data_IF_123766735203
#
_entry.id   IF_123766735203
#
_cell.length_a   1.000
_cell.length_b   1.000
_cell.length_c   1.000
_cell.angle_alpha   90.00
_cell.angle_beta   90.00
_cell.angle_gamma   90.00
#
_symmetry.space_group_name_H-M   'P 1'
#
loop_
_entity.id
_entity.type
_entity.pdbx_description
1 polymer ?
#
# COMPACT_ATOMS: atom_id res chain seq x y z
N UNK A 1 32.70 -44.16 59.24
CA UNK A 1 32.46 -42.84 59.90
C UNK A 1 32.39 -41.14 59.09
N UNK A 2 33.87 -41.20 59.50
CA UNK A 2 34.72 -40.03 58.78
C UNK A 2 34.71 -39.47 57.33
N UNK A 3 34.33 -40.92 56.55
CA UNK A 3 34.46 -41.17 55.27
C UNK A 3 32.76 -40.60 54.56
N UNK A 4 31.51 -41.05 55.61
CA UNK A 4 30.35 -40.77 55.33
C UNK A 4 29.87 -39.13 55.47
N UNK A 5 30.89 -38.34 56.31
CA UNK A 5 30.25 -36.94 56.98
C UNK A 5 31.40 -36.16 55.73
N UNK A 6 32.06 -36.30 55.24
CA UNK A 6 32.72 -36.15 53.62
C UNK A 6 31.83 -35.84 52.80
N UNK A 7 30.81 -36.97 52.35
CA UNK A 7 30.36 -37.38 51.08
C UNK A 7 29.54 -36.50 51.38
N UNK A 8 28.54 -36.78 52.64
CA UNK A 8 27.36 -35.64 52.76
C UNK A 8 27.55 -34.18 52.44
N UNK A 9 28.90 -33.65 53.13
CA UNK A 9 29.00 -32.09 52.83
C UNK A 9 29.16 -31.77 51.42
N UNK A 10 30.31 -32.63 50.54
CA UNK A 10 30.02 -32.19 49.11
C UNK A 10 28.94 -32.51 48.64
N UNK A 11 27.91 -33.40 48.37
CA UNK A 11 26.37 -32.98 47.78
C UNK A 11 25.71 -32.26 48.41
N UNK A 12 25.70 -31.99 50.08
CA UNK A 12 25.00 -29.94 49.99
C UNK A 12 25.20 -29.12 49.29
N UNK A 13 26.67 -29.12 48.73
CA UNK A 13 27.96 -28.39 48.63
C UNK A 13 26.75 -28.01 46.91
N UNK A 14 27.41 -29.27 46.10
CA UNK A 14 26.70 -29.06 45.20
C UNK A 14 25.38 -28.63 44.52
N UNK A 15 24.37 -29.45 45.74
CA UNK A 15 22.69 -28.99 45.64
C UNK A 15 22.58 -27.43 45.75
N UNK A 16 23.34 -27.24 46.56
CA UNK A 16 23.35 -25.36 47.05
C UNK A 16 23.70 -24.39 45.77
N UNK A 17 25.32 -24.89 45.00
CA UNK A 17 25.87 -24.57 43.84
C UNK A 17 24.57 -24.61 42.55
N UNK A 18 23.93 -25.97 42.33
CA UNK A 18 22.78 -25.62 41.33
C UNK A 18 21.76 -25.28 41.62
N UNK A 19 21.13 -24.92 42.97
CA UNK A 19 19.96 -24.55 43.22
C UNK A 19 19.68 -22.96 43.02
N UNK A 20 20.58 -22.17 42.90
CA UNK A 20 21.38 -20.83 42.34
C UNK A 20 21.38 -20.42 41.07
N UNK A 21 21.60 -21.37 40.54
CA UNK A 21 21.36 -20.87 39.11
C UNK A 21 19.89 -20.21 38.15
N UNK A 22 19.04 -21.03 39.01
CA UNK A 22 17.41 -21.37 38.16
C UNK A 22 16.57 -20.31 38.47
N UNK A 23 17.28 -19.00 39.17
CA UNK A 23 16.59 -17.39 38.62
C UNK A 23 17.30 -16.77 38.19
N UNK A 24 17.67 -16.89 36.94
CA UNK A 24 18.27 -15.91 35.75
C UNK A 24 16.64 -15.19 34.99
N UNK A 25 16.13 -13.95 34.97
CA UNK A 25 14.94 -13.21 34.65
C UNK A 25 15.02 -13.73 32.97
N UNK A 26 14.96 -14.76 32.80
CA UNK A 26 14.78 -15.36 31.20
C UNK A 26 13.83 -14.05 30.31
N UNK A 27 13.27 -12.50 31.27
CA UNK A 27 12.89 -11.34 30.58
C UNK A 27 13.82 -10.76 30.09
N UNK A 28 14.83 -11.04 29.11
CA UNK A 28 15.51 -10.00 28.04
C UNK A 28 14.35 -9.67 27.32
N UNK A 29 13.48 -8.63 28.02
CA UNK A 29 12.24 -7.87 27.11
C UNK A 29 13.35 -7.22 25.73
N UNK A 30 13.59 -7.79 24.97
CA UNK A 30 14.33 -6.89 23.60
C UNK A 30 14.36 -5.19 23.93
N UNK A 31 15.28 -4.56 24.18
CA UNK A 31 14.77 -3.63 24.57
C UNK A 31 14.20 -3.15 22.97
N UNK A 32 13.45 -1.95 24.33
CA UNK A 32 11.62 -2.33 22.95
C UNK A 32 11.88 -1.07 22.13
N UNK A 33 12.63 -1.31 21.12
CA UNK A 33 13.19 -0.84 19.88
C UNK A 33 12.73 1.22 19.89
N UNK A 34 13.22 1.71 20.84
CA UNK A 34 12.54 2.72 21.39
C UNK A 34 11.65 3.71 20.53
N UNK A 35 10.48 2.98 20.67
CA UNK A 35 9.47 2.75 19.82
C UNK A 35 9.49 4.49 19.50
N UNK A 36 10.11 4.92 18.50
CA UNK A 36 10.42 6.38 17.96
C UNK A 36 8.53 6.58 17.26
N UNK A 37 7.80 7.23 18.43
CA UNK A 37 6.64 7.06 17.81
C UNK A 37 5.91 7.78 16.47
N UNK A 38 5.93 6.84 15.97
CA UNK A 38 4.98 6.55 14.72
C UNK A 38 4.35 8.13 14.52
N UNK A 39 5.42 8.72 13.35
CA UNK A 39 5.26 10.54 13.26
C UNK A 39 3.73 9.95 12.40
N UNK A 40 2.53 9.82 12.65
CA UNK A 40 1.59 10.15 11.68
C UNK A 40 1.40 11.14 10.93
N UNK A 41 1.34 11.19 9.97
CA UNK A 41 1.31 12.66 9.18
C UNK A 41 -0.28 13.18 8.72
N UNK A 42 -0.90 13.57 9.79
CA UNK A 42 -1.75 13.93 9.77
C UNK A 42 -2.83 14.72 8.68
N UNK A 43 -1.63 15.11 7.74
CA UNK A 43 -2.54 16.02 6.35
C UNK A 43 -1.88 14.73 5.11
N UNK A 44 -2.40 13.39 5.89
CA UNK A 44 -2.48 12.59 4.42
C UNK A 44 -3.29 11.13 5.03
N UNK A 45 -3.45 10.63 4.32
CA UNK A 45 -4.17 9.44 4.06
C UNK A 45 -3.79 8.23 5.12
N UNK A 46 -4.53 7.19 5.51
CA UNK A 46 -3.70 6.34 5.76
C UNK A 46 -2.60 5.43 5.60
N UNK A 47 -3.00 5.00 4.27
CA UNK A 47 -1.97 4.28 3.40
C UNK A 47 -2.47 5.23 1.80
N UNK A 48 -1.46 5.19 1.28
CA UNK A 48 -1.34 6.38 -0.06
C UNK A 48 -0.44 6.09 -1.04
N UNK A 49 -0.42 5.96 -2.31
CA UNK A 49 0.79 5.75 -3.72
C UNK A 49 1.05 7.47 -4.11
N UNK A 50 2.19 7.60 -4.24
CA UNK A 50 2.33 8.70 -4.75
C UNK A 50 3.44 8.22 -6.21
N UNK A 51 3.60 9.46 -7.16
CA UNK A 51 4.30 9.23 -8.40
C UNK A 51 5.96 9.09 -7.97
N UNK A 52 6.79 8.55 -8.23
CA UNK A 52 8.14 8.90 -8.27
C UNK A 52 8.81 9.39 -9.38
N UNK A 53 8.61 8.41 -10.84
CA UNK A 53 9.73 8.84 -11.69
C UNK A 53 8.58 8.07 -13.24
N UNK A 54 9.14 8.93 -14.25
CA UNK A 54 8.69 7.85 -15.30
C UNK A 54 10.53 7.26 -15.73
N UNK A 55 10.45 6.02 -16.42
CA UNK A 55 11.48 5.17 -17.09
C UNK A 55 11.39 4.44 -17.99
N UNK A 56 12.73 3.22 -18.07
CA UNK A 56 12.69 1.95 -18.77
C UNK A 56 12.40 1.08 -17.64
N UNK A 57 11.90 0.48 -17.74
CA UNK A 57 11.49 -0.95 -16.89
C UNK A 57 11.92 -2.16 -17.44
N UNK A 58 12.05 -3.76 -16.80
CA UNK A 58 12.16 -4.77 -17.97
C UNK A 58 10.40 -5.14 -17.14
N UNK A 59 10.03 -5.86 -18.40
CA UNK A 59 9.01 -6.37 -18.63
C UNK A 59 9.06 -7.68 -17.91
N UNK A 60 8.03 -7.81 -17.29
CA UNK A 60 7.19 -9.04 -15.98
C UNK A 60 6.65 -10.04 -16.74
N UNK A 61 5.89 -9.42 -18.24
CA UNK A 61 5.03 -10.21 -18.89
C UNK A 61 5.64 -10.00 -20.68
N UNK A 62 4.69 -10.98 -21.44
CA UNK A 62 5.18 -11.19 -22.90
C UNK A 62 4.19 -9.63 -23.37
N UNK A 63 4.38 -9.09 -24.06
CA UNK A 63 3.64 -7.47 -24.03
C UNK A 63 3.59 -6.79 -23.77
N UNK A 64 4.21 -6.75 -22.44
CA UNK A 64 4.23 -5.53 -21.79
C UNK A 64 5.21 -4.13 -22.54
N UNK A 65 4.94 -2.96 -22.04
CA UNK A 65 5.97 -2.23 -22.87
C UNK A 65 6.84 -2.43 -21.28
N UNK A 66 8.37 -1.90 -22.45
CA UNK A 66 9.65 -1.41 -21.51
C UNK A 66 9.51 0.00 -20.52
N UNK A 67 8.38 0.86 -20.71
CA UNK A 67 8.12 1.87 -20.24
C UNK A 67 7.21 1.94 -18.92
N UNK A 68 7.79 2.19 -18.15
CA UNK A 68 7.13 2.28 -16.55
C UNK A 68 7.06 3.83 -16.16
N UNK A 69 6.20 3.46 -15.18
CA UNK A 69 5.72 4.71 -13.66
C UNK A 69 6.30 3.85 -12.53
N UNK A 70 7.20 4.69 -11.84
CA UNK A 70 7.43 3.92 -10.65
C UNK A 70 6.75 4.96 -9.77
N UNK A 71 5.97 4.22 -8.65
CA UNK A 71 5.52 4.77 -7.41
C UNK A 71 5.97 4.08 -6.29
N UNK A 72 5.25 5.01 -5.40
CA UNK A 72 5.36 4.33 -3.71
C UNK A 72 4.44 4.09 -2.87
N UNK A 73 4.22 3.23 -2.88
CA UNK A 73 3.27 2.97 -1.75
C UNK A 73 3.62 3.62 -0.40
N UNK A 74 2.77 4.13 0.73
CA UNK A 74 3.29 4.87 1.79
C UNK A 74 2.17 3.78 3.35
N UNK A 75 2.48 3.28 4.04
CA UNK A 75 2.10 3.49 5.20
C UNK A 75 2.33 4.24 6.33
N UNK A 76 1.06 5.30 6.34
CA UNK A 76 1.02 6.36 7.38
C UNK A 76 0.12 5.73 8.65
N UNK A 77 -0.10 4.06 9.06
CA UNK A 77 -0.01 3.61 9.96
C UNK A 77 0.15 3.44 11.48
N UNK A 78 0.10 2.91 11.84
CA UNK A 78 0.97 2.25 13.52
C UNK A 78 1.19 0.96 13.41
N UNK A 79 1.10 0.10 12.47
CA UNK A 79 0.33 -1.11 12.33
C UNK A 79 1.48 -1.57 11.07
N UNK A 80 2.29 -2.91 11.17
CA UNK A 80 2.70 -3.46 9.31
C UNK A 80 0.96 -3.97 8.58
N UNK A 81 1.48 -3.64 7.48
CA UNK A 81 0.81 -3.99 6.43
C UNK A 81 1.30 -5.23 5.55
N UNK A 82 0.45 -5.92 4.95
CA UNK A 82 0.83 -7.05 4.17
C UNK A 82 0.47 -7.07 2.91
N UNK A 83 1.33 -6.91 2.18
CA UNK A 83 0.47 -6.51 0.45
C UNK A 83 1.20 -8.15 -0.52
N UNK A 84 0.27 -8.38 -1.43
CA UNK A 84 0.49 -9.47 -2.35
C UNK A 84 1.21 -9.29 -3.07
N UNK A 85 3.00 -9.83 -3.31
CA UNK A 85 4.13 -9.51 -4.31
C UNK A 85 4.50 -11.22 -4.94
N UNK A 86 5.58 -10.86 -5.98
CA UNK A 86 6.10 -11.83 -6.94
C UNK A 86 7.53 -12.05 -6.09
N UNK A 87 7.70 -13.01 -6.02
CA UNK A 87 9.31 -13.36 -5.40
C UNK A 87 9.25 -13.72 -4.15
N UNK A 88 10.62 -13.81 -3.16
CA UNK A 88 11.05 -13.78 -2.40
C UNK A 88 11.43 -12.25 -2.02
N UNK A 89 10.93 -11.49 -1.42
CA UNK A 89 10.88 -10.52 -0.62
C UNK A 89 12.13 -9.98 -0.02
N UNK A 90 13.13 -9.87 -0.54
CA UNK A 90 14.36 -9.63 0.38
C UNK A 90 14.43 -8.12 0.69
N UNK A 91 15.09 -7.66 1.86
CA UNK A 91 14.95 -6.03 2.38
C UNK A 91 16.00 -5.31 1.51
N UNK A 92 17.06 -6.32 0.79
CA UNK A 92 17.78 -5.00 0.01
C UNK A 92 17.61 -4.96 -1.26
N UNK A 93 16.38 -5.14 -1.84
CA UNK A 93 15.64 -4.84 -3.19
C UNK A 93 15.34 -3.42 -2.62
N UNK A 94 15.84 -2.30 -3.79
CA UNK A 94 15.21 -0.96 -3.65
C UNK A 94 13.33 -0.82 -4.79
N UNK A 95 13.23 -1.48 -5.29
CA UNK A 95 12.01 -2.42 -5.50
C UNK A 95 11.69 -3.30 -5.55
N UNK A 96 9.97 -3.59 -5.59
CA UNK A 96 9.20 -4.94 -4.97
C UNK A 96 8.38 -5.05 -6.18
N UNK A 97 8.04 -6.24 -6.60
CA UNK A 97 7.41 -6.95 -7.53
C UNK A 97 5.68 -7.08 -6.95
N UNK A 98 4.88 -6.23 -6.62
CA UNK A 98 3.94 -5.93 -6.12
C UNK A 98 2.20 -6.60 -7.11
N UNK A 99 1.89 -7.03 -6.48
CA UNK A 99 0.20 -7.31 -7.03
C UNK A 99 -0.64 -5.98 -7.34
N UNK A 100 -1.34 -5.57 -8.44
CA UNK A 100 -2.48 -4.98 -8.68
C UNK A 100 -3.20 -4.88 -9.62
N UNK A 101 -4.39 -4.93 -9.73
CA UNK A 101 -5.64 -4.85 -10.44
C UNK A 101 -5.98 -3.06 -11.04
N UNK A 102 -6.12 -3.48 -12.33
CA UNK A 102 -6.48 -1.88 -13.07
C UNK A 102 -8.02 -2.41 -12.90
N UNK A 103 -8.68 -1.32 -12.72
CA UNK A 103 -10.00 -0.61 -13.07
C UNK A 103 -9.86 0.44 -13.95
N UNK A 104 -11.35 0.45 -14.83
CA UNK A 104 -12.04 1.80 -15.21
C UNK A 104 -12.54 2.59 -14.22
N UNK A 105 -11.85 4.07 -14.39
CA UNK A 105 -12.42 4.90 -13.86
C UNK A 105 -14.05 5.05 -13.91
N UNK A 106 -14.98 4.60 -13.05
CA UNK A 106 -16.42 5.19 -13.79
C UNK A 106 -17.22 6.49 -14.37
N UNK A 107 -17.27 6.09 -15.38
CA UNK A 107 -17.49 7.31 -16.45
C UNK A 107 -19.09 7.98 -15.38
N UNK A 108 -18.96 9.66 -15.04
CA UNK A 108 -19.75 10.04 -14.71
C UNK A 108 -21.01 9.01 -15.25
N UNK A 109 -21.59 9.00 -14.67
CA UNK A 109 -23.38 8.47 -15.10
C UNK A 109 -23.58 9.56 -15.34
N UNK A 110 -24.06 10.02 -16.48
CA UNK A 110 -24.77 10.88 -17.01
C UNK A 110 -26.41 10.94 -16.67
N UNK A 111 -26.14 10.49 -15.39
CA UNK A 111 -27.48 11.00 -14.34
C UNK A 111 -27.64 12.20 -14.61
N UNK A 112 -28.36 12.92 -15.80
CA UNK A 112 -29.55 13.89 -15.81
C UNK A 112 -30.22 13.50 -15.07
N UNK A 113 -30.01 13.65 -13.67
CA UNK A 113 -31.13 14.10 -13.02
C UNK A 113 -32.17 14.96 -13.70
N UNK A 114 -33.17 14.80 -14.44
CA UNK A 114 -34.16 15.56 -14.72
C UNK A 114 -34.36 16.10 -13.10
N UNK A 115 -33.86 17.11 -12.56
CA UNK A 115 -34.27 18.21 -11.48
C UNK A 115 -35.92 18.52 -11.83
N UNK A 116 -36.80 18.24 -11.12
CA UNK A 116 -37.94 19.15 -11.20
C UNK A 116 -37.61 20.39 -11.30
N UNK A 117 -38.19 21.01 -12.65
CA UNK A 117 -37.39 22.78 -12.11
C UNK A 117 -37.52 23.16 -11.08
N UNK A 118 -36.92 23.63 -9.99
CA UNK A 118 -36.49 24.77 -8.81
C UNK A 118 -37.83 25.37 -9.41
N UNK A 119 -38.23 25.63 -7.95
CA UNK A 119 -39.31 26.75 -8.06
C UNK A 119 -38.34 28.22 -8.48
N UNK A 120 -39.06 29.08 -9.40
CA UNK A 120 -38.28 29.70 -9.90
C UNK A 120 -38.71 31.05 -8.78
N UNK A 121 -37.33 31.49 -7.69
CA UNK A 121 -37.00 32.01 -7.07
C UNK A 121 -37.62 33.61 -7.77
N UNK A 122 -38.35 34.23 -7.10
CA UNK A 122 -39.05 36.15 -7.84
C UNK A 122 -37.79 36.63 -7.97
N UNK A 123 -37.16 36.73 -9.59
CA UNK A 123 -35.82 37.23 -9.96
C UNK A 123 -35.85 39.43 -9.24
N UNK A 124 -34.86 39.01 -8.47
CA UNK A 124 -34.48 40.43 -7.29
C UNK A 124 -33.50 41.01 -8.97
N UNK A 125 -33.53 42.33 -8.67
CA UNK A 125 -33.24 42.79 -9.48
C UNK A 125 -31.58 42.75 -9.72
N UNK A 126 -30.73 41.61 -9.97
CA UNK A 126 -29.77 41.64 -10.43
C UNK A 126 -29.35 42.77 -11.29
N UNK A 127 -27.96 43.02 -11.03
CA UNK A 127 -27.42 44.28 -11.78
C UNK A 127 -26.82 43.71 -13.09
N UNK A 128 -26.80 44.32 -14.30
CA UNK A 128 -25.99 43.73 -15.85
C UNK A 128 -25.08 43.09 -15.29
N UNK A 129 -24.90 41.35 -15.57
CA UNK A 129 -23.46 40.87 -15.62
C UNK A 129 -22.91 41.95 -16.90
N UNK A 130 -21.81 42.09 -16.39
CA UNK A 130 -20.98 42.41 -16.93
C UNK A 130 -20.39 41.44 -17.89
N UNK A 131 -20.33 41.56 -19.59
CA UNK A 131 -19.99 40.26 -20.40
C UNK A 131 -18.66 40.23 -20.31
N UNK A 132 -18.64 38.68 -19.52
CA UNK A 132 -16.73 38.35 -19.65
C UNK A 132 -16.24 37.72 -20.44
N UNK A 133 -15.06 38.28 -21.11
CA UNK A 133 -14.71 38.25 -22.35
C UNK A 133 -15.03 36.48 -22.58
N UNK A 134 -15.52 36.00 -23.87
CA UNK A 134 -15.21 34.43 -24.31
C UNK A 134 -13.92 33.93 -24.31
N UNK A 135 -13.33 33.18 -23.70
CA UNK A 135 -12.21 32.96 -23.81
C UNK A 135 -12.38 31.87 -25.07
N UNK A 136 -11.45 31.56 -26.11
CA UNK A 136 -11.62 30.96 -27.33
C UNK A 136 -11.44 29.72 -26.62
N UNK A 137 -11.94 28.64 -26.64
CA UNK A 137 -11.86 27.32 -26.24
C UNK A 137 -10.29 27.00 -26.73
N UNK A 138 -9.56 25.91 -25.78
CA UNK A 138 -8.53 25.87 -26.36
C UNK A 138 -8.72 23.94 -27.09
N UNK A 139 -8.37 24.15 -28.39
CA UNK A 139 -8.77 22.45 -28.63
C UNK A 139 -7.70 21.58 -28.17
N UNK A 140 -8.67 21.14 -26.83
CA UNK A 140 -7.59 20.14 -26.07
C UNK A 140 -7.45 18.45 -27.10
N UNK A 141 -6.32 18.63 -27.59
CA UNK A 141 -5.78 17.67 -28.33
C UNK A 141 -6.62 15.94 -27.58
N UNK A 142 -7.97 15.14 -28.75
CA UNK A 142 -8.43 14.05 -28.01
C UNK A 142 -7.43 13.13 -27.52
N UNK A 143 -6.86 13.00 -25.92
CA UNK A 143 -6.52 12.35 -25.82
C UNK A 143 -6.76 10.60 -26.28
N UNK A 144 -5.68 10.06 -26.53
CA UNK A 144 -6.21 8.71 -27.31
C UNK A 144 -6.75 7.65 -26.09
N UNK A 145 -7.74 7.41 -26.19
CA UNK A 145 -8.34 6.54 -25.06
C UNK A 145 -7.84 5.14 -25.47
N UNK A 146 -7.31 4.12 -24.03
CA UNK A 146 -6.48 2.81 -23.95
C UNK A 146 -7.53 2.06 -23.36
N UNK A 147 -7.22 0.66 -23.63
CA UNK A 147 -8.00 -0.40 -23.50
C UNK A 147 -7.13 -1.02 -22.54
N UNK A 148 -8.01 -1.08 -21.03
CA UNK A 148 -7.13 -2.04 -20.19
C UNK A 148 -6.07 -2.99 -20.91
N UNK A 149 -5.33 -3.58 -20.24
CA UNK A 149 -4.61 -3.98 -20.18
C UNK A 149 -5.24 -5.90 -20.02
N UNK A 150 -5.39 -6.72 -20.66
CA UNK A 150 -5.57 -8.09 -20.44
C UNK A 150 -5.38 -8.47 -19.29
N UNK A 151 -5.86 -8.71 -17.95
CA UNK A 151 -5.96 -8.90 -16.65
C UNK A 151 -5.14 -10.34 -16.65
N UNK A 152 -4.37 -11.19 -17.12
CA UNK A 152 -3.85 -12.45 -17.09
C UNK A 152 -2.82 -12.22 -15.95
N UNK A 153 -2.98 -12.61 -15.04
CA UNK A 153 -2.30 -12.67 -13.69
C UNK A 153 -2.25 -14.20 -13.49
N UNK A 154 -0.93 -14.91 -14.73
CA UNK A 154 -0.51 -16.55 -14.13
C UNK A 154 0.19 -16.41 -13.42
N UNK A 155 0.36 -17.22 -12.39
CA UNK A 155 1.92 -16.57 -11.31
C UNK A 155 1.76 -18.24 -10.53
N UNK A 156 2.94 -18.96 -10.38
CA UNK A 156 2.69 -19.95 -9.72
C UNK A 156 3.77 -19.89 -8.08
N UNK A 157 4.00 -18.63 -7.67
CA UNK A 157 4.83 -18.27 -6.43
C UNK A 157 4.14 -16.71 -5.73
N UNK A 158 3.31 -17.04 -4.68
CA UNK A 158 2.92 -15.42 -4.19
C UNK A 158 3.63 -15.36 -3.00
N UNK A 159 4.32 -14.15 -2.91
CA UNK A 159 4.94 -14.12 -1.58
C UNK A 159 3.92 -12.87 -0.96
N UNK A 160 4.57 -12.42 0.59
CA UNK A 160 3.70 -11.63 1.52
C UNK A 160 5.07 -10.44 1.67
N UNK A 161 4.82 -9.30 1.24
CA UNK A 161 5.88 -8.24 1.48
C UNK A 161 5.15 -7.49 2.81
N UNK A 162 6.11 -7.80 3.99
CA UNK A 162 5.85 -6.30 4.64
C UNK A 162 6.26 -4.95 4.75
N UNK A 163 5.11 -4.26 4.76
CA UNK A 163 5.35 -2.49 5.21
C UNK A 163 5.05 -2.49 6.37
N UNK A 164 6.27 -1.88 7.31
CA UNK A 164 6.52 -1.72 8.83
C UNK A 164 5.37 -0.20 9.08
N UNK A 165 5.37 0.46 9.95
CA UNK A 165 4.74 1.52 10.18
C UNK A 165 5.82 2.66 9.96
N UNK A 166 5.09 3.77 8.89
CA UNK A 166 5.86 5.16 8.85
C UNK A 166 7.11 4.51 7.47
N UNK A 167 7.05 3.52 7.14
CA UNK A 167 8.07 2.86 5.81
C UNK A 167 6.66 3.13 4.45
N UNK A 168 8.16 2.78 3.04
CA UNK A 168 6.84 2.83 1.76
C UNK A 168 7.97 2.13 0.90
N UNK A 169 7.25 1.30 0.24
CA UNK A 169 7.39 0.53 -1.46
C UNK A 169 8.10 1.07 -2.18
N UNK A 170 9.24 0.89 -3.05
CA UNK A 170 8.78 1.18 -4.24
C UNK A 170 8.61 0.40 -5.22
N UNK A 171 8.24 0.47 -6.33
CA UNK A 171 7.50 -0.35 -7.23
C UNK A 171 6.96 0.00 -8.77
N UNK A 172 6.97 -0.51 -9.84
CA UNK A 172 7.00 -0.09 -11.42
C UNK A 172 5.18 -0.67 -11.45
N UNK A 173 4.64 -0.13 -12.34
CA UNK A 173 3.76 -0.45 -13.53
C UNK A 173 3.93 -0.05 -14.75
N UNK A 174 3.77 -1.03 -15.70
CA UNK A 174 3.46 -0.46 -17.67
C UNK A 174 2.85 1.03 -17.42
N UNK A 175 3.24 2.30 -18.00
CA UNK A 175 2.77 2.96 -18.39
C UNK A 175 1.31 2.92 -18.59
N UNK A 176 1.00 2.35 -19.95
CA UNK A 176 -0.23 2.09 -20.09
C UNK A 176 -1.54 1.51 -19.43
N UNK A 177 -1.05 1.38 -18.38
CA UNK A 177 -2.10 0.75 -17.37
C UNK A 177 -2.49 2.08 -16.44
N UNK A 178 -2.02 3.18 -16.35
CA UNK A 178 -2.30 4.66 -15.98
C UNK A 178 -2.74 5.50 -17.02
N UNK A 179 -3.57 5.16 -17.63
CA UNK A 179 -4.39 5.78 -18.57
C UNK A 179 -5.18 7.01 -18.25
N UNK A 180 -5.97 7.97 -18.80
CA UNK A 180 -6.63 8.91 -17.67
C UNK A 180 -7.96 8.26 -17.36
N UNK A 181 -8.59 7.35 -17.68
CA UNK A 181 -9.86 6.84 -17.45
C UNK A 181 -9.52 5.50 -17.05
N UNK A 182 -8.25 5.05 -16.82
CA UNK A 182 -7.93 4.19 -15.70
C UNK A 182 -7.20 4.49 -14.03
N UNK A 183 -7.29 3.37 -13.15
CA UNK A 183 -6.89 3.56 -12.03
C UNK A 183 -6.11 1.99 -11.40
N UNK A 184 -5.47 2.14 -10.85
CA UNK A 184 -4.60 0.91 -10.41
C UNK A 184 -4.93 0.84 -8.78
N UNK A 185 -5.24 -0.18 -8.20
CA UNK A 185 -5.31 -0.55 -6.67
C UNK A 185 -4.46 -1.82 -6.14
N UNK A 186 -4.42 -1.53 -5.16
CA UNK A 186 -3.36 -2.73 -4.37
C UNK A 186 -3.91 -3.43 -3.41
N UNK A 187 -4.38 -4.48 -3.25
CA UNK A 187 -5.01 -5.01 -2.00
C UNK A 187 -3.82 -5.08 -0.85
N UNK A 188 -4.21 -5.26 0.24
CA UNK A 188 -3.26 -5.23 1.67
C UNK A 188 -4.29 -5.81 2.67
N UNK A 189 -3.50 -6.63 3.65
CA UNK A 189 -3.92 -6.95 5.51
C UNK A 189 -2.96 -5.68 5.74
N UNK A 190 -3.92 -5.77 7.06
CA UNK A 190 -3.05 -5.67 8.18
C UNK A 190 -2.54 -6.66 8.94
N UNK A 191 -1.03 -6.89 9.54
CA UNK A 191 -0.43 -7.67 9.88
C UNK A 191 -1.38 -8.81 10.76
N UNK A 192 -2.36 -8.08 11.67
CA UNK A 192 -2.94 -8.45 12.66
C UNK A 192 -4.62 -9.48 12.13
N UNK A 193 -4.60 -9.13 11.36
CA UNK A 193 -5.92 -9.76 10.51
C UNK A 193 -5.52 -11.10 10.11
N UNK A 194 -4.57 -11.06 9.44
CA UNK A 194 -4.19 -12.92 9.45
C UNK A 194 -3.72 -13.57 10.72
N UNK A 195 -5.01 -14.52 10.40
CA UNK A 195 -4.89 -15.71 11.77
C UNK A 195 -3.76 -16.54 11.57
N UNK A 196 -4.08 -17.08 10.07
CA UNK A 196 -2.98 -17.84 9.16
C UNK A 196 -2.47 -18.21 7.80
N UNK A 197 -1.79 -18.36 7.10
CA UNK A 197 -1.44 -17.83 5.62
C UNK A 197 -2.01 -18.73 4.79
N UNK A 198 -2.97 -19.49 5.16
CA UNK A 198 -3.64 -20.60 4.11
C UNK A 198 -5.75 -20.18 4.38
N UNK A 199 -5.99 -18.92 5.04
CA UNK A 199 -7.23 -18.48 5.43
C UNK A 199 -7.77 -17.98 4.32
N UNK A 200 -8.34 -18.37 3.37
CA UNK A 200 -8.37 -17.69 2.27
C UNK A 200 -9.67 -16.48 2.30
N UNK A 201 -9.22 -15.78 2.08
CA UNK A 201 -9.88 -14.53 1.15
C UNK A 201 -11.62 -14.21 0.89
N UNK A 202 -12.35 -14.73 1.59
CA UNK A 202 -13.67 -15.17 1.54
C UNK A 202 -14.69 -13.90 2.21
N UNK A 203 -14.51 -13.67 3.38
CA UNK A 203 -15.39 -13.05 4.19
C UNK A 203 -14.72 -11.76 5.40
N UNK A 204 -13.58 -11.93 4.61
CA UNK A 204 -12.37 -10.50 5.26
C UNK A 204 -12.79 -9.16 4.60
N UNK A 205 -13.08 -8.07 4.94
CA UNK A 205 -13.13 -6.61 4.47
C UNK A 205 -11.75 -6.70 3.55
N UNK A 206 -11.47 -5.78 2.40
CA UNK A 206 -10.65 -6.37 1.00
C UNK A 206 -10.34 -4.99 1.33
N UNK A 207 -8.98 -4.65 2.26
CA UNK A 207 -8.58 -3.02 1.95
C UNK A 207 -7.69 -2.56 0.37
N UNK A 208 -8.14 -1.54 0.09
CA UNK A 208 -7.73 -0.85 -1.05
C UNK A 208 -6.66 0.39 -1.35
N UNK A 209 -5.90 0.45 -1.70
CA UNK A 209 -5.25 1.87 -2.04
C UNK A 209 -4.83 2.31 -3.50
N UNK A 210 -5.82 3.19 -4.11
CA UNK A 210 -6.10 3.24 -5.64
C UNK A 210 -4.40 4.47 -5.81
N UNK A 211 -4.40 4.46 -7.01
CA UNK A 211 -3.91 5.78 -7.57
C UNK A 211 -4.24 5.38 -8.90
N UNK A 212 -4.63 6.85 -8.92
CA UNK A 212 -5.26 7.06 -10.84
C UNK A 212 -4.51 7.88 -11.57
N UNK A 213 -4.80 7.15 -13.21
CA UNK A 213 -3.88 7.88 -14.10
C UNK A 213 -3.84 9.19 -14.02
N UNK A 214 -5.30 10.12 -13.73
CA UNK A 214 -5.47 11.52 -13.66
C UNK A 214 -3.96 12.10 -12.79
N UNK A 215 -3.90 11.12 -11.84
CA UNK A 215 -3.06 11.53 -10.75
C UNK A 215 -1.46 11.85 -11.13
N UNK A 216 -1.04 11.61 -12.69
CA UNK A 216 -0.04 11.93 -13.37
C UNK A 216 0.65 13.47 -13.71
N UNK A 217 1.74 13.21 -13.74
CA UNK A 217 2.18 14.82 -13.70
C UNK A 217 2.02 15.06 -15.18
N UNK A 218 1.84 16.36 -15.31
CA UNK A 218 0.77 16.60 -17.18
C UNK A 218 1.60 16.68 -17.86
N UNK A 219 3.51 16.87 -17.41
CA UNK A 219 4.16 17.23 -18.25
C UNK A 219 5.02 16.11 -19.07
N UNK A 220 4.28 14.78 -18.81
CA UNK A 220 4.57 13.84 -19.06
C UNK A 220 3.47 12.73 -20.23
N UNK A 221 2.70 13.69 -20.64
CA UNK A 221 1.21 13.17 -21.39
C UNK A 221 2.07 13.52 -23.09
#
# INVERSE_FOLDING_TARGET
MIHYLLMRSILLVIVLIFGLTAVTPAQKRKPHLARRSVRILKAKPTVYITFVRFGKREPTHNNESDEGVWLRVHNNTRWTLLFGGYGAYTAKDEEVSMFYGVEEVPKPRDRFIIMPPLPQRPIFDRPPVQAQPTETPKVEKEEKDCDAPPGEWGIDVVGLIPLPPGKSLLFSVPLETLCKNLKIYIEYNYAWERKNFYDNYGDEPQHRVYFYGSDLPKVAR
#
